data_IF_399484372622
#
_entry.id   IF_399484372622
#
_cell.length_a   1.000
_cell.length_b   1.000
_cell.length_c   1.000
_cell.angle_alpha   90.00
_cell.angle_beta   90.00
_cell.angle_gamma   90.00
#
_symmetry.space_group_name_H-M   'P 1'
#
loop_
_entity.id
_entity.type
_entity.pdbx_description
1 polymer ?
#
# COMPACT_ATOMS: atom_id res chain seq x y z
N UNK A 1 16.09 27.02 1.06
CA UNK A 1 14.65 26.27 1.34
C UNK A 1 15.16 25.27 2.33
N UNK A 2 14.60 25.40 3.93
CA UNK A 2 15.02 23.55 4.10
C UNK A 2 14.82 22.35 3.57
N UNK A 3 16.41 21.69 4.23
CA UNK A 3 16.34 20.62 3.63
C UNK A 3 16.38 19.22 4.55
N UNK A 4 15.69 20.03 5.98
CA UNK A 4 15.32 18.70 6.96
C UNK A 4 13.74 19.12 7.43
N UNK A 5 13.10 18.23 8.25
CA UNK A 5 12.02 19.12 8.98
C UNK A 5 12.68 19.89 9.86
N UNK A 6 13.39 19.27 10.80
CA UNK A 6 14.44 20.19 11.99
C UNK A 6 14.81 21.33 10.93
N UNK A 7 15.19 21.46 9.89
CA UNK A 7 15.33 22.96 9.83
C UNK A 7 14.02 23.64 9.34
N UNK A 8 13.62 22.98 9.12
CA UNK A 8 11.85 23.70 8.88
C UNK A 8 10.90 23.86 10.23
N UNK A 9 11.16 23.34 10.94
CA UNK A 9 11.22 24.01 12.39
C UNK A 9 12.12 25.36 13.42
N UNK A 10 12.79 25.14 12.67
CA UNK A 10 14.11 26.40 13.34
C UNK A 10 13.90 27.67 12.44
N UNK A 11 13.19 27.54 10.95
CA UNK A 11 13.29 28.44 10.31
C UNK A 11 11.70 28.94 11.16
N UNK A 12 10.89 27.94 10.82
CA UNK A 12 9.67 28.67 11.69
C UNK A 12 9.83 29.16 13.02
N UNK A 13 10.74 28.92 13.43
CA UNK A 13 10.79 29.64 15.07
C UNK A 13 10.42 28.69 16.42
N UNK A 14 10.26 27.29 15.68
CA UNK A 14 10.16 26.20 16.76
C UNK A 14 11.49 25.58 17.01
N UNK A 15 12.02 25.30 18.17
CA UNK A 15 12.95 24.37 18.56
C UNK A 15 12.64 22.84 18.44
N UNK A 16 13.58 22.21 18.01
CA UNK A 16 13.04 20.64 17.84
C UNK A 16 13.65 19.80 19.54
N UNK A 17 13.88 20.73 20.06
CA UNK A 17 14.38 20.08 21.19
C UNK A 17 12.73 20.56 22.03
N UNK A 18 11.78 20.67 21.74
CA UNK A 18 10.54 20.97 21.91
C UNK A 18 9.41 19.89 21.45
N UNK A 19 10.23 19.63 20.55
CA UNK A 19 9.19 18.45 19.07
C UNK A 19 9.57 16.91 19.78
N UNK A 20 8.24 16.19 19.50
CA UNK A 20 8.15 14.85 19.14
C UNK A 20 7.72 14.90 18.06
N UNK A 21 8.69 13.85 17.15
CA UNK A 21 7.94 13.29 15.84
C UNK A 21 7.18 12.15 16.16
N UNK A 22 6.04 11.88 15.23
CA UNK A 22 5.00 10.76 15.84
C UNK A 22 4.76 10.43 14.22
N UNK A 23 4.57 9.44 13.76
CA UNK A 23 4.44 8.74 12.35
C UNK A 23 2.99 7.13 12.80
N UNK A 24 2.28 7.98 12.26
CA UNK A 24 0.81 6.95 12.18
C UNK A 24 0.64 6.19 11.11
N UNK A 25 1.37 5.53 10.96
CA UNK A 25 0.91 4.17 9.99
C UNK A 25 0.81 2.96 10.56
N UNK A 26 -0.80 2.02 9.93
CA UNK A 26 -1.14 0.96 10.30
C UNK A 26 -2.21 0.79 9.55
N UNK A 27 -2.71 -0.72 8.82
CA UNK A 27 -3.42 -0.97 8.53
C UNK A 27 -4.25 -2.06 9.17
N UNK A 28 -4.33 -2.06 10.28
CA UNK A 28 -5.26 -2.74 11.21
C UNK A 28 -6.54 -1.70 11.66
N UNK A 29 -6.40 -0.97 11.17
CA UNK A 29 -7.90 0.02 11.62
C UNK A 29 -9.02 -1.22 11.13
N UNK A 30 -10.42 -1.02 11.70
CA UNK A 30 -11.65 -1.37 11.27
C UNK A 30 -12.32 -1.75 9.91
N UNK A 31 -12.29 -2.18 9.13
CA UNK A 31 -12.42 -2.31 7.77
C UNK A 31 -11.50 -1.93 7.17
N UNK A 32 -9.79 -2.06 7.48
CA UNK A 32 -9.26 -1.69 6.87
C UNK A 32 -8.86 -0.21 6.79
N UNK A 33 -9.47 0.61 7.74
CA UNK A 33 -9.64 2.06 8.17
C UNK A 33 -7.60 2.33 8.86
N UNK A 34 -7.00 3.61 7.71
CA UNK A 34 -5.91 3.90 7.98
C UNK A 34 -5.93 5.05 8.87
N UNK A 35 -4.62 5.76 9.84
CA UNK A 35 -4.73 6.76 9.84
C UNK A 35 -4.96 8.27 9.38
N UNK A 36 -4.23 7.74 7.73
CA UNK A 36 -4.20 8.82 6.61
C UNK A 36 -5.79 8.86 6.38
N UNK A 37 -6.63 7.83 5.83
CA UNK A 37 -8.07 7.84 6.00
C UNK A 37 -9.05 8.90 7.07
N UNK A 38 -8.41 8.09 7.91
CA UNK A 38 -9.10 9.42 9.11
C UNK A 38 -8.82 10.56 9.12
N UNK A 39 -7.40 10.93 9.19
CA UNK A 39 -7.12 12.48 8.74
C UNK A 39 -7.94 13.23 7.81
N UNK A 40 -7.78 12.69 6.56
CA UNK A 40 -8.40 12.44 5.03
C UNK A 40 -10.02 13.61 5.49
N UNK A 41 -10.97 12.02 5.78
CA UNK A 41 -12.18 12.28 5.72
C UNK A 41 -12.56 12.68 7.06
N UNK A 42 -11.89 12.50 8.28
CA UNK A 42 -12.94 13.29 9.70
C UNK A 42 -11.47 13.64 10.42
N UNK A 43 -10.87 14.90 10.50
CA UNK A 43 -10.13 15.31 11.41
C UNK A 43 -9.85 15.20 12.46
N UNK A 44 -11.22 15.34 13.03
CA UNK A 44 -11.60 15.13 13.66
C UNK A 44 -11.18 14.08 14.96
N UNK A 45 -11.54 12.68 14.17
CA UNK A 45 -11.78 11.75 14.38
C UNK A 45 -9.83 11.29 14.90
N UNK A 46 -9.17 11.70 13.69
CA UNK A 46 -7.80 11.93 13.45
C UNK A 46 -7.23 12.30 15.11
N UNK A 47 -7.85 13.57 15.36
CA UNK A 47 -7.14 14.39 16.57
C UNK A 47 -7.53 13.97 17.97
N UNK A 48 -8.82 12.98 17.63
CA UNK A 48 -9.50 11.82 18.82
C UNK A 48 -8.34 10.90 19.11
N UNK A 49 -8.02 9.84 17.69
CA UNK A 49 -7.36 8.85 17.92
C UNK A 49 -6.39 9.33 18.07
N UNK A 50 -4.89 10.27 17.44
CA UNK A 50 -3.89 10.59 18.41
C UNK A 50 -4.00 10.94 19.82
N UNK A 51 -5.16 11.40 20.18
CA UNK A 51 -5.17 11.58 21.86
C UNK A 51 -4.92 11.05 22.61
N UNK A 52 -4.84 9.73 22.58
CA UNK A 52 -4.40 8.57 23.32
C UNK A 52 -3.31 7.81 23.09
N UNK A 53 -2.05 7.82 24.09
CA UNK A 53 -0.94 7.54 23.94
C UNK A 53 -0.17 6.25 25.19
N UNK A 54 0.45 5.27 24.92
CA UNK A 54 0.91 5.07 25.88
C UNK A 54 1.81 5.52 26.82
N UNK A 55 1.97 5.71 28.42
CA UNK A 55 3.05 6.09 28.89
C UNK A 55 4.75 6.23 28.58
N UNK A 56 4.74 6.98 27.33
CA UNK A 56 6.11 7.01 27.23
C UNK A 56 6.92 8.34 27.21
N UNK A 57 7.98 8.33 27.80
CA UNK A 57 8.69 9.86 27.64
C UNK A 57 8.74 10.74 26.71
N UNK A 58 8.65 10.35 25.58
CA UNK A 58 8.79 10.71 24.15
C UNK A 58 7.29 11.65 23.92
N UNK A 59 6.11 10.79 24.37
CA UNK A 59 5.02 12.24 24.46
C UNK A 59 4.41 13.08 25.82
N UNK A 60 5.10 12.55 27.01
CA UNK A 60 5.13 13.60 28.11
C UNK A 60 6.08 15.04 28.33
N UNK A 61 7.10 14.79 27.56
CA UNK A 61 8.17 15.62 28.14
C UNK A 61 8.21 16.87 27.19
N UNK A 62 7.77 16.69 25.62
CA UNK A 62 7.92 17.73 24.61
C UNK A 62 6.48 18.28 24.48
N UNK A 63 6.77 19.78 24.75
CA UNK A 63 5.51 20.73 24.31
C UNK A 63 4.90 21.09 22.82
N UNK A 64 5.20 20.65 22.08
CA UNK A 64 4.75 20.09 20.41
C UNK A 64 4.84 18.56 19.76
N UNK A 65 3.68 18.13 19.14
CA UNK A 65 3.86 16.80 18.57
C UNK A 65 3.64 17.24 17.05
N UNK A 66 4.75 16.80 16.14
CA UNK A 66 4.79 16.82 14.81
C UNK A 66 4.30 15.70 14.22
N UNK A 67 3.01 15.76 13.39
CA UNK A 67 2.13 14.61 13.43
C UNK A 67 2.45 13.90 11.72
N UNK A 68 2.75 12.87 11.48
CA UNK A 68 2.66 12.49 10.21
C UNK A 68 2.03 11.35 10.00
N UNK A 69 1.34 11.24 9.01
CA UNK A 69 0.72 9.76 8.19
C UNK A 69 1.10 9.09 6.85
N UNK A 70 0.68 7.74 6.51
CA UNK A 70 1.49 7.65 5.54
C UNK A 70 0.20 7.18 4.45
N UNK A 71 0.20 8.11 3.61
CA UNK A 71 -1.13 8.70 2.02
C UNK A 71 -0.85 7.23 1.43
N UNK A 72 0.23 6.54 0.80
CA UNK A 72 1.06 5.07 0.18
C UNK A 72 1.80 4.70 1.43
N UNK A 73 2.07 3.62 0.71
CA UNK A 73 3.16 2.72 1.03
C UNK A 73 4.84 3.37 1.33
N UNK A 74 5.35 3.79 2.73
CA UNK A 74 6.87 4.44 2.63
C UNK A 74 6.30 6.03 2.29
N UNK A 75 5.59 6.32 2.40
CA UNK A 75 5.61 7.90 2.47
C UNK A 75 5.11 8.13 3.97
N UNK A 76 5.79 9.54 4.00
CA UNK A 76 6.09 9.92 5.63
C UNK A 76 5.54 11.74 5.37
N UNK A 77 3.67 11.68 5.50
CA UNK A 77 3.37 13.21 5.26
C UNK A 77 3.50 13.82 6.42
N UNK A 78 3.66 15.50 6.28
CA UNK A 78 3.50 15.68 7.53
C UNK A 78 1.71 16.51 7.37
N UNK A 79 1.09 16.53 8.93
CA UNK A 79 -0.09 16.54 8.74
C UNK A 79 -0.78 17.85 9.92
N UNK A 80 0.32 17.83 10.54
CA UNK A 80 0.21 19.09 11.70
C UNK A 80 1.41 19.32 12.59
N UNK A 81 1.78 20.34 13.12
CA UNK A 81 2.46 20.64 14.27
C UNK A 81 1.38 21.00 15.66
N UNK A 82 1.19 19.96 16.91
CA UNK A 82 -0.03 20.33 17.92
C UNK A 82 0.78 20.92 18.79
N UNK A 83 0.06 22.12 19.84
CA UNK A 83 0.76 22.30 21.19
C UNK A 83 0.09 21.33 21.98
N UNK A 84 0.42 20.42 22.83
CA UNK A 84 -0.23 19.25 23.35
C UNK A 84 0.48 19.29 24.74
N UNK A 85 -0.58 19.00 25.95
CA UNK A 85 -0.80 19.27 26.94
C UNK A 85 -0.98 17.84 27.48
N UNK A 86 -0.68 17.23 28.34
CA UNK A 86 -1.13 16.44 28.66
C UNK A 86 -2.61 16.61 30.23
N UNK A 87 -3.68 15.47 30.21
CA UNK A 87 -4.63 15.75 31.12
C UNK A 87 -4.23 15.19 32.41
N UNK A 88 -4.18 15.40 33.89
CA UNK A 88 -4.06 14.89 34.63
C UNK A 88 -5.57 13.94 34.75
N UNK A 89 -5.20 12.79 35.06
CA UNK A 89 -6.33 11.50 35.55
C UNK A 89 -7.21 11.66 34.26
N UNK A 90 -6.93 11.28 33.30
CA UNK A 90 -8.06 11.20 32.05
C UNK A 90 -9.05 10.05 32.39
N UNK A 91 -10.15 10.65 32.19
CA UNK A 91 -11.24 9.27 31.81
C UNK A 91 -11.06 9.19 30.49
N UNK A 92 -11.32 8.29 29.98
CA UNK A 92 -10.95 7.93 28.18
C UNK A 92 -12.50 6.61 28.17
N UNK A 93 -13.75 7.33 27.45
CA UNK A 93 -14.96 6.68 27.58
C UNK A 93 -15.67 6.52 26.32
N UNK A 94 -14.39 6.86 25.37
CA UNK A 94 -14.87 6.46 23.61
C UNK A 94 -13.91 5.05 23.31
N UNK A 95 -14.89 5.28 22.25
CA UNK A 95 -14.16 3.92 20.96
C UNK A 95 -13.11 5.02 20.34
N UNK A 96 -11.92 3.84 20.57
CA UNK A 96 -10.71 4.39 19.47
C UNK A 96 -11.04 4.60 18.04
N UNK A 97 -11.23 5.37 17.47
CA UNK A 97 -12.06 6.02 16.09
C UNK A 97 -11.28 5.18 14.83
N UNK A 98 -9.82 4.70 15.30
CA UNK A 98 -9.32 3.45 13.98
C UNK A 98 -9.93 2.17 14.19
N UNK A 99 -9.99 1.68 15.74
CA UNK A 99 -9.76 0.58 15.39
C UNK A 99 -11.63 0.15 15.82
N UNK A 100 -12.44 1.55 16.45
CA UNK A 100 -13.48 0.98 17.37
C UNK A 100 -13.93 -0.17 18.12
N UNK A 101 -12.59 0.01 19.36
CA UNK A 101 -12.68 -0.70 20.47
C UNK A 101 -12.11 0.49 21.40
N UNK A 102 -12.04 -0.06 22.79
CA UNK A 102 -11.89 0.63 24.07
C UNK A 102 -10.53 1.12 23.85
N UNK A 103 -10.12 2.20 24.19
CA UNK A 103 -8.51 2.71 23.89
C UNK A 103 -7.67 1.52 24.73
N UNK A 104 -6.59 1.16 23.78
CA UNK A 104 -5.53 0.29 25.04
C UNK A 104 -6.02 -1.05 24.68
N UNK A 105 -7.44 -1.67 23.71
CA UNK A 105 -7.50 -3.29 24.23
C UNK A 105 -6.46 -3.93 23.54
N UNK A 106 -6.62 -4.66 24.54
CA UNK A 106 -5.31 -5.95 24.63
C UNK A 106 -3.99 -5.45 25.28
N UNK A 107 -4.39 -4.28 26.14
CA UNK A 107 -2.85 -4.01 26.42
C UNK A 107 -3.06 -3.67 27.97
N UNK A 108 -2.05 -4.03 28.62
CA UNK A 108 -2.24 -4.29 30.05
C UNK A 108 -1.57 -2.99 30.64
N UNK A 109 -1.92 -1.89 29.98
CA UNK A 109 -1.31 -0.42 30.71
C UNK A 109 -2.13 0.86 30.18
N UNK A 110 -2.61 1.33 30.92
CA UNK A 110 -3.53 2.98 30.95
C UNK A 110 -2.34 3.75 29.95
N UNK A 111 -3.69 4.12 28.74
CA UNK A 111 -3.44 5.18 27.97
C UNK A 111 -3.50 6.24 28.84
N UNK A 112 -2.18 7.26 28.36
CA UNK A 112 -2.33 9.28 28.78
C UNK A 112 -3.65 9.37 27.81
N UNK A 113 -3.87 10.51 28.43
CA UNK A 113 -4.46 11.19 27.23
C UNK A 113 -4.23 13.17 27.63
N UNK A 114 -4.15 13.47 25.86
CA UNK A 114 -3.77 15.26 26.08
C UNK A 114 -4.93 15.91 25.44
N UNK A 115 -4.73 16.92 25.76
CA UNK A 115 -5.21 18.03 24.63
C UNK A 115 -4.66 18.14 23.30
N UNK A 116 -4.95 18.88 22.46
CA UNK A 116 -4.14 19.19 21.41
C UNK A 116 -4.77 20.51 20.65
N UNK A 117 -3.82 21.46 20.72
CA UNK A 117 -4.26 22.97 19.38
C UNK A 117 -3.16 22.51 18.41
N UNK A 118 -3.84 22.62 17.59
CA UNK A 118 -3.20 22.76 15.89
C UNK A 118 -2.56 24.54 16.23
N UNK A 119 -1.33 24.28 15.65
CA UNK A 119 -0.39 25.41 15.41
C UNK A 119 -0.21 25.86 14.49
N UNK A 120 -0.44 27.77 13.67
CA UNK A 120 -0.94 27.88 12.63
C UNK A 120 1.04 27.97 12.12
N UNK A 121 1.80 27.59 12.51
CA UNK A 121 3.61 28.31 12.24
C UNK A 121 3.76 27.13 11.43
N UNK A 122 2.96 26.07 11.18
CA UNK A 122 3.04 25.11 9.82
C UNK A 122 2.42 24.49 9.14
N UNK A 123 1.42 25.35 9.08
CA UNK A 123 0.21 25.22 8.58
C UNK A 123 0.09 25.00 6.83
N UNK A 124 1.15 26.01 6.12
CA UNK A 124 1.46 25.74 5.06
C UNK A 124 2.14 24.72 4.40
N UNK A 125 2.57 23.75 5.42
CA UNK A 125 3.32 22.70 5.40
C UNK A 125 2.49 21.41 5.33
N UNK A 126 1.24 21.72 6.01
CA UNK A 126 0.00 20.63 6.14
C UNK A 126 0.22 19.56 4.50
N UNK A 127 0.61 18.37 4.49
CA UNK A 127 0.25 17.51 3.21
C UNK A 127 0.83 18.32 1.68
N UNK A 128 1.49 18.84 2.08
CA UNK A 128 2.98 19.22 1.24
C UNK A 128 4.28 18.85 1.82
N UNK A 129 5.03 18.77 2.62
CA UNK A 129 6.17 18.32 3.14
C UNK A 129 5.70 16.78 3.34
N UNK A 130 7.09 16.05 2.75
CA UNK A 130 7.21 14.40 2.98
C UNK A 130 8.65 14.63 3.94
N UNK A 131 8.71 13.53 4.60
CA UNK A 131 10.42 12.96 5.30
C UNK A 131 10.15 11.69 4.85
N UNK A 132 11.58 11.53 5.05
CA UNK A 132 12.25 10.42 5.31
C UNK A 132 12.01 9.89 6.37
N UNK A 133 11.91 8.71 7.27
CA UNK A 133 11.61 8.71 8.73
C UNK A 133 12.67 7.40 8.81
N UNK A 134 13.55 6.83 8.17
CA UNK A 134 14.65 5.96 8.00
C UNK A 134 13.86 4.98 8.57
N UNK A 135 13.67 3.64 7.07
CA UNK A 135 13.81 2.29 7.09
C UNK A 135 14.20 1.40 8.15
N UNK A 136 15.25 1.78 8.88
CA UNK A 136 16.20 0.78 9.81
C UNK A 136 15.18 1.01 11.33
N UNK A 137 14.98 2.62 11.21
CA UNK A 137 13.97 2.89 12.22
C UNK A 137 12.26 2.54 12.59
N UNK A 138 11.87 2.08 11.48
CA UNK A 138 10.25 1.34 11.51
C UNK A 138 9.54 0.72 12.26
N UNK A 139 10.33 0.35 13.02
CA UNK A 139 9.67 0.01 14.51
C UNK A 139 9.45 1.44 15.72
N UNK A 140 9.94 1.96 15.80
CA UNK A 140 9.96 3.39 16.47
C UNK A 140 9.23 4.37 15.67
N UNK A 141 7.70 4.47 15.46
CA UNK A 141 6.72 4.76 15.27
C UNK A 141 6.89 6.30 15.95
N UNK A 142 7.39 6.58 16.84
CA UNK A 142 7.75 7.88 17.56
C UNK A 142 8.71 8.14 18.06
N UNK A 143 9.38 9.50 18.01
CA UNK A 143 10.77 9.62 18.17
C UNK A 143 11.28 11.32 18.69
N UNK A 144 11.88 11.63 19.26
CA UNK A 144 12.36 12.98 19.38
C UNK A 144 12.90 13.83 18.30
N UNK A 145 12.43 15.12 18.06
CA UNK A 145 13.02 15.85 16.77
C UNK A 145 14.46 16.29 17.02
N UNK A 146 15.26 16.69 18.19
CA UNK A 146 16.39 16.71 18.67
C UNK A 146 17.45 15.94 17.89
N UNK A 147 17.18 14.60 18.38
CA UNK A 147 17.86 13.41 18.27
C UNK A 147 17.87 12.78 16.91
N UNK A 148 17.18 13.02 16.22
CA UNK A 148 16.51 12.63 14.68
C UNK A 148 16.05 13.37 13.55
N UNK A 149 17.55 14.40 13.17
CA UNK A 149 17.05 14.70 11.61
C UNK A 149 16.23 14.09 10.68
N UNK A 150 15.45 14.98 10.40
CA UNK A 150 14.39 13.83 9.07
C UNK A 150 14.50 14.35 7.78
N UNK A 151 14.91 14.16 6.90
CA UNK A 151 15.11 14.87 5.55
C UNK A 151 14.22 14.83 4.96
N UNK A 152 14.12 15.93 4.28
CA UNK A 152 12.62 16.48 3.63
C UNK A 152 12.78 16.16 2.02
N UNK A 153 12.03 14.92 1.44
CA UNK A 153 11.63 14.26 0.48
C UNK A 153 11.05 14.95 -0.47
N UNK A 154 10.77 14.66 -1.45
CA UNK A 154 10.09 14.91 -2.59
C UNK A 154 8.65 14.08 -2.57
N UNK A 155 7.42 14.12 -2.67
CA UNK A 155 6.33 13.30 -2.18
C UNK A 155 6.88 12.36 -3.54
N UNK A 156 7.41 12.35 -4.10
CA UNK A 156 7.76 11.24 -5.47
C UNK A 156 9.22 10.64 -5.52
N UNK A 157 9.91 10.77 -4.49
CA UNK A 157 11.53 10.57 -4.50
C UNK A 157 11.51 9.10 -3.67
N UNK A 158 10.77 7.66 -4.51
CA UNK A 158 11.53 6.87 -4.27
C UNK A 158 13.04 6.78 -4.13
N UNK A 159 13.92 6.87 -2.69
CA UNK A 159 14.83 6.92 -2.75
C UNK A 159 15.78 6.09 -3.31
N UNK A 160 16.93 6.25 -4.09
CA UNK A 160 17.67 6.00 -4.72
C UNK A 160 18.42 4.92 -4.38
N UNK A 161 18.19 3.90 -5.12
CA UNK A 161 18.29 2.37 -4.85
C UNK A 161 19.97 1.78 -4.46
N UNK A 162 20.28 1.92 -3.05
CA UNK A 162 21.18 0.58 -2.72
C UNK A 162 20.32 -0.97 -2.71
N UNK A 163 20.16 -1.53 -3.77
CA UNK A 163 20.07 -3.09 -3.64
C UNK A 163 19.05 -3.81 -2.77
N UNK A 164 17.65 -4.48 -3.28
CA UNK A 164 17.48 -5.64 -3.13
C UNK A 164 15.84 -5.54 -2.07
N UNK A 165 14.68 -5.75 -2.01
CA UNK A 165 14.05 -6.81 -3.24
C UNK A 165 13.03 -5.85 -3.67
N UNK A 166 13.15 -5.31 -5.20
CA UNK A 166 11.73 -4.62 -5.32
C UNK A 166 11.14 -5.69 -6.51
N UNK A 167 10.22 -5.84 -5.56
CA UNK A 167 9.41 -7.17 -6.03
C UNK A 167 7.49 -7.14 -4.96
N UNK A 168 7.69 -6.31 -3.79
CA UNK A 168 6.26 -6.44 -3.22
C UNK A 168 5.45 -4.72 -3.67
N UNK A 169 5.75 -4.43 -3.94
CA UNK A 169 4.87 -2.92 -4.54
C UNK A 169 4.33 -2.98 -6.06
N UNK A 170 4.82 -3.47 -6.95
CA UNK A 170 4.52 -3.58 -8.03
C UNK A 170 3.34 -4.84 -8.06
N UNK A 171 4.04 -5.70 -7.37
CA UNK A 171 3.20 -7.11 -7.11
C UNK A 171 1.92 -6.68 -6.87
N UNK A 172 1.69 -5.76 -5.35
CA UNK A 172 0.66 -5.36 -4.65
C UNK A 172 -0.41 -4.86 -6.03
N UNK A 173 0.06 -3.59 -6.13
CA UNK A 173 -0.57 -3.07 -7.98
C UNK A 173 -1.18 -3.69 -8.86
N UNK A 174 -0.18 -4.74 -9.11
CA UNK A 174 -0.53 -5.04 -10.28
C UNK A 174 -1.86 -6.88 -10.18
N UNK A 175 -1.30 -7.46 -8.59
CA UNK A 175 -2.09 -8.21 -7.88
C UNK A 175 -3.98 -7.68 -7.32
N UNK A 176 -3.35 -6.01 -7.41
CA UNK A 176 -5.54 -5.48 -7.24
C UNK A 176 -6.03 -5.45 -8.63
N UNK A 177 -5.18 -5.30 -9.25
CA UNK A 177 -5.51 -4.74 -10.93
C UNK A 177 -6.18 -6.18 -11.19
N UNK A 178 -5.38 -7.34 -11.53
CA UNK A 178 -5.79 -8.25 -11.62
C UNK A 178 -6.73 -9.08 -10.58
N UNK A 179 -6.90 -8.66 -9.40
CA UNK A 179 -8.33 -9.38 -8.83
C UNK A 179 -8.76 -7.98 -8.74
N UNK A 180 -9.13 -6.76 -9.10
CA UNK A 180 -10.57 -5.74 -8.98
C UNK A 180 -11.40 -6.79 -9.92
N UNK A 181 -12.60 -7.07 -9.15
CA UNK A 181 -13.80 -8.00 -9.33
C UNK A 181 -14.33 -7.65 -10.84
N UNK A 182 -14.29 -6.49 -10.46
CA UNK A 182 -15.28 -5.56 -11.76
C UNK A 182 -14.72 -5.62 -13.33
N UNK A 183 -13.61 -5.01 -12.98
CA UNK A 183 -12.56 -5.24 -14.34
C UNK A 183 -11.93 -6.23 -15.02
N UNK A 184 -12.25 -7.51 -13.86
CA UNK A 184 -11.80 -9.08 -14.02
C UNK A 184 -13.12 -9.48 -15.06
N UNK A 185 -14.30 -9.76 -14.16
CA UNK A 185 -15.77 -9.57 -15.17
C UNK A 185 -16.01 -9.00 -16.10
N UNK A 186 -15.38 -7.87 -16.53
CA UNK A 186 -15.88 -7.41 -17.55
C UNK A 186 -14.97 -7.75 -19.25
N UNK A 187 -13.60 -7.91 -18.73
CA UNK A 187 -12.98 -8.25 -19.47
C UNK A 187 -12.84 -9.62 -20.01
N UNK A 188 -13.67 -10.68 -18.97
CA UNK A 188 -13.92 -12.02 -19.63
C UNK A 188 -15.16 -12.21 -20.03
N UNK A 189 -16.30 -11.36 -19.87
CA UNK A 189 -17.76 -11.02 -20.54
C UNK A 189 -17.15 -10.67 -22.13
N UNK A 190 -16.42 -9.76 -22.43
CA UNK A 190 -15.90 -9.02 -23.46
C UNK A 190 -14.99 -10.08 -24.22
N UNK A 191 -13.94 -11.15 -23.60
CA UNK A 191 -13.77 -12.40 -24.46
C UNK A 191 -14.62 -13.18 -24.88
N UNK A 192 -15.49 -13.18 -23.99
CA UNK A 192 -16.83 -14.30 -24.55
C UNK A 192 -17.19 -13.83 -25.61
N UNK A 193 -17.81 -12.38 -25.89
CA UNK A 193 -18.41 -11.98 -26.69
C UNK A 193 -17.62 -11.94 -27.94
N UNK A 194 -15.93 -12.17 -27.98
CA UNK A 194 -15.54 -11.70 -29.21
C UNK A 194 -15.37 -13.48 -29.47
N UNK A 195 -15.02 -14.32 -28.56
CA UNK A 195 -14.73 -15.97 -28.97
C UNK A 195 -16.10 -16.66 -28.99
N UNK A 196 -16.99 -16.42 -28.61
CA UNK A 196 -18.56 -17.13 -28.15
C UNK A 196 -18.48 -18.16 -27.10
N UNK A 197 -17.13 -18.36 -26.75
CA UNK A 197 -17.26 -18.75 -25.21
C UNK A 197 -15.58 -18.68 -24.47
N UNK A 198 -15.35 -18.65 -23.28
CA UNK A 198 -14.24 -18.41 -22.78
C UNK A 198 -13.03 -19.09 -23.42
N UNK A 199 -12.48 -18.26 -23.97
CA UNK A 199 -10.90 -18.64 -24.18
C UNK A 199 -9.50 -17.75 -23.79
N UNK A 200 -8.71 -18.77 -23.85
CA UNK A 200 -7.31 -18.14 -23.37
C UNK A 200 -6.54 -17.38 -24.80
N UNK A 201 -6.22 -16.28 -24.64
CA UNK A 201 -5.63 -15.44 -26.11
C UNK A 201 -4.60 -15.87 -26.33
N UNK A 202 -3.75 -16.78 -25.40
CA UNK A 202 -2.06 -16.75 -25.72
C UNK A 202 -2.18 -18.37 -26.66
N UNK A 203 -3.04 -19.19 -26.36
CA UNK A 203 -2.75 -20.52 -26.81
C UNK A 203 -4.59 -21.32 -27.38
N UNK A 204 -5.53 -20.45 -27.20
CA UNK A 204 -6.92 -20.65 -28.20
C UNK A 204 -7.21 -22.07 -27.37
N UNK A 205 -7.16 -22.07 -26.22
CA UNK A 205 -7.85 -23.42 -25.46
C UNK A 205 -9.36 -22.28 -25.01
N UNK A 206 -9.92 -23.51 -25.19
CA UNK A 206 -11.68 -23.31 -24.98
C UNK A 206 -12.48 -24.01 -23.39
N UNK A 207 -12.48 -23.14 -22.87
CA UNK A 207 -13.58 -23.91 -21.79
C UNK A 207 -15.06 -23.36 -21.49
N UNK A 208 -16.36 -23.80 -20.96
CA UNK A 208 -17.63 -22.67 -20.92
C UNK A 208 -17.71 -22.26 -19.52
N UNK A 209 -16.56 -23.16 -18.62
CA UNK A 209 -16.17 -22.26 -17.21
C UNK A 209 -15.56 -20.97 -17.00
N UNK A 210 -16.26 -19.87 -16.83
CA UNK A 210 -15.19 -18.81 -17.31
C UNK A 210 -14.50 -18.15 -15.55
N UNK A 211 -14.47 -19.53 -14.71
CA UNK A 211 -13.88 -18.87 -13.62
C UNK A 211 -12.57 -19.89 -13.51
N UNK A 212 -12.54 -21.07 -14.33
CA UNK A 212 -11.11 -21.75 -15.51
C UNK A 212 -9.88 -20.41 -15.65
N UNK A 213 -10.49 -19.12 -15.81
CA UNK A 213 -9.43 -18.07 -16.66
C UNK A 213 -9.46 -16.99 -15.84
N UNK A 214 -8.17 -16.71 -16.00
CA UNK A 214 -7.85 -15.39 -14.76
C UNK A 214 -7.22 -14.13 -16.36
N UNK A 215 -7.59 -12.77 -15.83
CA UNK A 215 -7.26 -11.71 -16.24
C UNK A 215 -6.44 -11.60 -16.46
N UNK A 216 -5.49 -10.97 -16.58
CA UNK A 216 -3.85 -10.62 -17.16
C UNK A 216 -3.68 -9.46 -17.46
N UNK A 217 -2.59 -8.60 -16.64
CA UNK A 217 -1.93 -7.48 -17.30
C UNK A 217 -0.87 -7.35 -18.18
N UNK A 218 -0.68 -7.55 -19.57
CA UNK A 218 0.30 -7.99 -20.19
C UNK A 218 1.65 -6.76 -20.32
N UNK A 219 1.06 -5.35 -20.11
CA UNK A 219 1.95 -4.56 -19.81
C UNK A 219 1.98 -3.88 -18.14
N UNK A 220 3.76 -3.97 -18.05
CA UNK A 220 4.09 -3.95 -16.96
C UNK A 220 3.58 -2.90 -15.62
N UNK A 221 3.24 -3.13 -14.72
CA UNK A 221 2.81 -1.52 -13.73
C UNK A 221 3.62 -0.42 -13.81
N UNK A 222 5.14 -1.38 -13.54
CA UNK A 222 6.33 -0.88 -13.56
C UNK A 222 6.59 0.61 -14.63
N UNK A 223 5.32 0.91 -15.14
CA UNK A 223 5.36 1.82 -16.79
C UNK A 223 5.09 3.65 -16.21
N UNK A 224 4.48 3.73 -14.41
CA UNK A 224 3.72 4.98 -14.30
C UNK A 224 2.64 4.44 -13.91
N UNK A 225 2.02 5.68 -13.67
CA UNK A 225 0.36 6.07 -13.73
C UNK A 225 -0.38 5.63 -14.97
N UNK A 226 -0.98 5.16 -14.70
CA UNK A 226 -2.06 4.88 -15.69
C UNK A 226 -3.55 4.38 -15.65
N UNK A 227 -4.21 5.17 -16.23
CA UNK A 227 -5.99 4.41 -16.01
C UNK A 227 -6.15 2.98 -17.53
N UNK A 228 -6.39 1.64 -16.29
CA UNK A 228 -6.63 0.69 -17.07
C UNK A 228 -7.97 0.28 -17.28
N UNK A 229 -7.95 0.06 -18.33
CA UNK A 229 -9.52 -0.58 -19.33
C UNK A 229 -10.07 -1.57 -18.95
N UNK A 230 -11.46 -2.50 -19.27
CA UNK A 230 -10.85 -3.93 -19.40
C UNK A 230 -10.36 -4.58 -20.81
N UNK A 231 -10.20 -3.93 -21.79
CA UNK A 231 -9.39 -3.67 -22.90
C UNK A 231 -8.05 -4.09 -23.32
N UNK A 232 -7.54 -3.72 -21.77
CA UNK A 232 -6.44 -3.87 -21.81
C UNK A 232 -5.48 -4.97 -20.77
N UNK A 233 -6.76 -5.75 -20.37
CA UNK A 233 -6.30 -6.94 -19.69
C UNK A 233 -6.47 -7.74 -21.11
N UNK A 234 -5.35 -9.22 -20.72
CA UNK A 234 -5.93 -10.48 -21.93
C UNK A 234 -6.39 -11.80 -20.86
N UNK A 235 -7.51 -12.47 -21.23
CA UNK A 235 -7.55 -13.74 -21.03
C UNK A 235 -7.18 -14.65 -21.17
N UNK A 236 -5.85 -15.36 -19.94
CA UNK A 236 -5.22 -16.61 -19.85
C UNK A 236 -6.13 -17.74 -19.52
N UNK A 237 -5.54 -19.17 -19.96
CA UNK A 237 -5.97 -20.35 -19.08
C UNK A 237 -4.79 -20.96 -17.78
N UNK A 238 -4.85 -21.22 -16.91
CA UNK A 238 -3.78 -21.42 -15.41
C UNK A 238 -2.81 -21.74 -16.03
N UNK A 239 -2.65 -22.38 -17.43
CA UNK A 239 -1.21 -22.47 -17.59
C UNK A 239 -0.41 -21.47 -17.84
N UNK A 240 -0.87 -20.93 -19.06
CA UNK A 240 -0.47 -19.41 -19.99
C UNK A 240 0.12 -18.30 -18.53
N UNK A 241 -1.33 -18.06 -17.83
CA UNK A 241 -1.09 -17.09 -16.55
C UNK A 241 0.30 -17.56 -15.76
N UNK A 242 0.47 -18.72 -14.83
CA UNK A 242 1.29 -19.45 -14.35
C UNK A 242 2.79 -19.03 -15.36
N UNK A 243 2.78 -19.42 -16.43
CA UNK A 243 3.75 -18.87 -17.37
C UNK A 243 3.79 -17.59 -17.66
N UNK A 244 3.50 -16.89 -17.54
CA UNK A 244 3.51 -15.14 -17.31
C UNK A 244 4.22 -14.70 -16.49
N UNK A 245 3.97 -15.59 -15.57
CA UNK A 245 4.55 -15.07 -13.96
C UNK A 245 5.61 -15.59 -13.80
N UNK A 246 6.03 -16.60 -14.22
CA UNK A 246 7.27 -17.53 -13.61
C UNK A 246 8.71 -17.03 -13.55
N UNK A 247 8.73 -15.80 -14.94
CA UNK A 247 10.66 -15.56 -14.82
C UNK A 247 10.09 -13.83 -13.85
N UNK A 248 9.37 -13.19 -14.18
CA UNK A 248 9.38 -11.99 -13.31
C UNK A 248 8.10 -11.54 -12.99
N UNK A 249 7.61 -11.76 -11.95
CA UNK A 249 5.82 -11.16 -11.47
C UNK A 249 5.84 -9.71 -11.54
N UNK A 250 6.61 -8.80 -11.76
CA UNK A 250 6.65 -7.26 -12.38
C UNK A 250 6.59 -7.33 -14.00
N UNK A 251 7.50 -8.01 -14.19
CA UNK A 251 7.07 -8.03 -15.71
C UNK A 251 6.71 -8.92 -16.89
N UNK A 252 5.77 -9.63 -16.00
CA UNK A 252 5.36 -10.53 -16.95
C UNK A 252 5.48 -10.58 -18.96
N UNK A 253 5.66 -11.64 -19.09
CA UNK A 253 5.63 -12.10 -20.70
C UNK A 253 4.38 -11.70 -20.98
N UNK A 254 4.71 -11.05 -22.70
CA UNK A 254 3.68 -10.44 -23.29
C UNK A 254 2.91 -11.07 -23.62
N UNK A 255 1.44 -10.57 -24.28
CA UNK A 255 1.15 -11.92 -25.32
C UNK A 255 1.60 -12.28 -26.12
N UNK A 256 2.33 -11.84 -26.94
CA UNK A 256 3.53 -12.31 -28.18
C UNK A 256 4.23 -13.25 -27.80
N UNK A 257 5.19 -12.91 -26.83
CA UNK A 257 5.74 -14.00 -25.94
C UNK A 257 5.53 -14.82 -24.86
N UNK A 258 3.92 -15.15 -24.97
CA UNK A 258 3.00 -16.04 -24.28
C UNK A 258 2.72 -17.44 -25.87
N UNK A 259 2.43 -16.65 -26.62
CA UNK A 259 1.80 -17.46 -27.80
C UNK A 259 3.60 -18.00 -28.90
N UNK A 260 4.79 -17.01 -28.91
CA UNK A 260 6.15 -17.88 -29.36
C UNK A 260 6.55 -18.92 -28.53
N UNK A 261 5.97 -19.02 -27.11
CA UNK A 261 6.10 -20.15 -26.19
C UNK A 261 5.51 -21.36 -26.47
N UNK A 262 3.92 -20.87 -26.88
CA UNK A 262 3.09 -22.20 -27.00
C UNK A 262 3.43 -22.81 -28.42
N UNK A 263 3.77 -21.85 -29.54
CA UNK A 263 4.24 -22.30 -30.87
C UNK A 263 5.54 -23.24 -30.68
N UNK A 264 6.38 -22.71 -29.80
CA UNK A 264 7.84 -23.43 -29.92
C UNK A 264 7.37 -25.00 -29.18
N UNK A 265 6.02 -25.24 -28.89
CA UNK A 265 5.54 -26.57 -28.53
C UNK A 265 5.98 -26.08 -26.91
N UNK A 266 5.02 -26.20 -26.20
CA UNK A 266 4.64 -26.75 -24.57
C UNK A 266 5.51 -27.81 -24.12
N UNK A 267 6.32 -28.05 -22.89
CA UNK A 267 6.42 -29.10 -22.66
C UNK A 267 5.55 -30.00 -21.48
N UNK A 268 5.00 -30.76 -22.06
CA UNK A 268 3.65 -31.58 -22.07
C UNK A 268 2.13 -30.90 -22.27
N UNK A 269 2.23 -30.84 -23.85
CA UNK A 269 1.26 -31.73 -24.38
C UNK A 269 1.72 -32.11 -25.48
N UNK A 270 1.93 -33.57 -25.33
CA UNK A 270 1.59 -34.39 -26.76
C UNK A 270 0.75 -34.09 -27.53
N UNK A 271 0.99 -34.13 -29.08
CA UNK A 271 -0.12 -33.65 -30.06
C UNK A 271 -1.22 -34.82 -29.32
N UNK A 272 -2.61 -34.30 -29.63
CA UNK A 272 -3.65 -34.96 -29.59
C UNK A 272 -3.20 -36.15 -30.85
N UNK A 273 -2.62 -36.62 -31.27
CA UNK A 273 -2.78 -37.51 -32.23
C UNK A 273 -3.31 -38.94 -31.52
N UNK A 274 -4.45 -39.16 -32.06
CA UNK A 274 -5.38 -40.22 -32.53
C UNK A 274 -4.57 -41.66 -32.30
N UNK A 275 -3.61 -42.27 -31.25
CA UNK A 275 -3.12 -43.50 -31.26
C UNK A 275 -4.06 -44.71 -30.89
N UNK A 276 -4.53 -45.36 -31.93
CA UNK A 276 -5.44 -46.68 -31.65
C UNK A 276 -4.90 -47.69 -30.85
N UNK A 277 -5.00 -48.06 -29.70
CA UNK A 277 -5.45 -49.12 -29.10
C UNK A 277 -5.05 -50.06 -29.82
N UNK A 278 -4.53 -51.34 -29.59
CA UNK A 278 -4.15 -51.98 -30.51
C UNK A 278 -5.21 -53.42 -29.83
N UNK A 279 -5.89 -53.69 -30.60
CA UNK A 279 -6.92 -54.53 -30.36
C UNK A 279 -6.61 -56.26 -29.93
N UNK A 280 -6.49 -56.29 -28.26
CA UNK A 280 -6.05 -57.98 -27.65
C UNK A 280 -6.71 -58.53 -28.04
N UNK A 281 -6.31 -59.59 -29.19
CA UNK A 281 -7.39 -60.57 -29.99
C UNK A 281 -7.15 -62.01 -28.66
N UNK A 282 -8.20 -62.37 -28.30
CA UNK A 282 -7.98 -63.59 -27.80
C UNK A 282 -7.00 -65.05 -26.99
#
# INVERSE_FOLDING_TARGET
MATTFNELLREAGVNPAQVSLLRHQTDKGAGGRTPYMLWRDDRRAFELYQSTQQPRPVFRTRKFWAAFVAPEKFQTMFVGLYEVRRVPQPTVDWLDPLTNKPVGFGKDTNYDLYRYKLSPVLSKHISKTFIDWDRRAIRSWAQYASDNEKPIVDSFVAAEPISSVEGRRYWSIQSKIERDVLLSQRAKLDNQQRFGISTCEACGFENDDAGLFDAHHPDPVATGIRRTLSSDLIILCPICHRRAHRHDRLRPYSLRDLQNWVDAGRPDQKPSGISSLPTISR
#
